data_IF_257294061838
#
_entry.id   IF_257294061838
#
_cell.length_a   1.000
_cell.length_b   1.000
_cell.length_c   1.000
_cell.angle_alpha   90.00
_cell.angle_beta   90.00
_cell.angle_gamma   90.00
#
_symmetry.space_group_name_H-M   'P 1'
#
loop_
_entity.id
_entity.type
_entity.pdbx_description
1 polymer ?
#
# COMPACT_ATOMS: atom_id res chain seq x y z
N UNK A 1 31.32 3.99 -4.60
CA UNK A 1 32.09 3.08 -4.26
C UNK A 1 30.89 2.10 -3.37
N UNK A 2 30.48 0.98 -3.78
CA UNK A 2 28.97 0.82 -3.10
C UNK A 2 29.91 -0.38 -1.86
N UNK A 3 29.02 0.72 -0.89
CA UNK A 3 29.44 0.44 0.78
C UNK A 3 28.82 -1.68 1.28
N UNK A 4 28.63 -1.95 0.51
CA UNK A 4 28.31 -3.49 1.07
C UNK A 4 27.10 -3.71 0.94
N UNK A 5 26.50 -2.91 0.54
CA UNK A 5 24.61 -2.54 0.83
C UNK A 5 23.78 -3.54 -0.60
N UNK A 6 22.59 -4.75 -0.04
CA UNK A 6 22.22 -5.31 -1.43
C UNK A 6 21.96 -4.37 -2.25
N UNK A 7 22.76 -4.94 -3.51
CA UNK A 7 22.66 -4.54 -4.84
C UNK A 7 20.92 -4.69 -5.39
N UNK A 8 20.30 -3.29 -5.82
CA UNK A 8 19.01 -3.56 -6.57
C UNK A 8 19.15 -4.50 -7.55
N UNK A 9 17.51 -4.82 -7.88
CA UNK A 9 17.37 -5.59 -8.46
C UNK A 9 17.33 -4.24 -9.79
N UNK A 10 17.65 -5.33 -11.12
CA UNK A 10 18.24 -3.90 -12.80
C UNK A 10 19.83 -3.35 -12.58
N UNK A 11 20.38 -3.48 -11.46
CA UNK A 11 21.68 -3.16 -11.82
C UNK A 11 22.87 -4.49 -10.93
N UNK A 12 23.84 -4.41 -11.15
CA UNK A 12 25.24 -5.51 -11.39
C UNK A 12 26.08 -4.29 -10.64
N UNK A 13 27.41 -4.51 -9.68
CA UNK A 13 28.09 -3.96 -9.36
C UNK A 13 28.89 -4.52 -10.07
N UNK A 14 29.97 -3.55 -11.05
CA UNK A 14 31.11 -3.83 -11.87
C UNK A 14 32.27 -4.10 -10.71
N UNK A 15 33.22 -5.39 -10.90
CA UNK A 15 34.49 -5.33 -10.08
C UNK A 15 35.56 -4.96 -10.31
N UNK A 16 35.80 -3.61 -11.30
CA UNK A 16 36.91 -2.98 -12.08
C UNK A 16 36.57 -1.84 -11.50
N UNK A 17 35.58 -1.31 -11.51
CA UNK A 17 35.51 0.19 -10.56
C UNK A 17 34.69 0.24 -9.50
N UNK A 18 33.98 -0.86 -9.35
CA UNK A 18 32.85 -0.82 -7.99
C UNK A 18 31.84 -0.38 -8.15
N UNK A 19 31.46 0.27 -9.12
CA UNK A 19 30.16 1.24 -9.25
C UNK A 19 28.74 0.29 -9.96
N UNK A 20 27.73 0.96 -9.81
CA UNK A 20 26.71 0.17 -10.30
C UNK A 20 26.21 0.42 -11.75
N UNK A 21 26.22 -0.52 -12.40
CA UNK A 21 25.75 -0.57 -13.66
C UNK A 21 24.66 -1.32 -14.15
N UNK A 22 23.92 -0.87 -15.28
CA UNK A 22 22.68 -1.18 -15.58
C UNK A 22 22.62 -2.83 -15.72
N UNK A 23 22.22 -3.59 -15.06
CA UNK A 23 21.74 -5.16 -15.46
C UNK A 23 21.01 -5.67 -16.74
N UNK A 24 21.93 -5.63 -17.71
CA UNK A 24 20.57 -6.11 -19.58
C UNK A 24 19.76 -7.14 -19.18
N UNK A 25 19.67 -8.21 -18.43
CA UNK A 25 18.99 -8.97 -18.05
C UNK A 25 17.60 -8.86 -16.85
N UNK A 26 17.96 -7.99 -16.05
CA UNK A 26 16.63 -7.82 -15.19
C UNK A 26 16.59 -6.30 -14.89
N UNK A 27 17.17 -5.38 -15.47
CA UNK A 27 16.52 -4.14 -15.92
C UNK A 27 15.27 -4.18 -16.64
N UNK A 28 15.16 -4.50 -17.70
CA UNK A 28 13.81 -4.60 -18.39
C UNK A 28 12.00 -4.80 -17.76
N UNK A 29 12.55 -6.01 -16.63
CA UNK A 29 11.84 -6.44 -15.53
C UNK A 29 11.54 -4.96 -14.26
N UNK A 30 11.91 -4.28 -14.59
CA UNK A 30 11.88 -3.03 -13.28
C UNK A 30 11.34 -1.89 -14.21
N UNK A 31 11.66 -1.96 -15.59
CA UNK A 31 11.17 -0.77 -16.26
C UNK A 31 9.59 -1.66 -16.42
N UNK A 32 9.16 -2.48 -16.54
CA UNK A 32 8.05 -3.21 -16.82
C UNK A 32 7.44 -3.47 -15.57
N UNK A 33 7.86 -3.37 -14.44
CA UNK A 33 7.11 -3.09 -13.18
C UNK A 33 6.81 -1.89 -12.64
N UNK A 34 7.21 -0.81 -12.53
CA UNK A 34 7.32 0.72 -12.98
C UNK A 34 6.24 1.02 -13.58
N UNK A 35 5.97 1.25 -15.11
CA UNK A 35 5.56 1.29 -15.81
C UNK A 35 3.68 0.63 -15.80
N UNK A 36 4.01 -0.68 -15.64
CA UNK A 36 2.12 -1.29 -15.64
C UNK A 36 1.83 -1.07 -13.99
N UNK A 37 2.51 -1.00 -13.17
CA UNK A 37 1.99 -0.17 -11.81
C UNK A 37 1.46 1.13 -11.70
N UNK A 38 2.23 1.98 -12.66
CA UNK A 38 1.55 3.44 -12.97
C UNK A 38 0.65 3.36 -13.75
N UNK A 39 0.49 2.30 -14.72
CA UNK A 39 -0.82 2.49 -15.55
C UNK A 39 -2.04 1.72 -14.80
N UNK A 40 -2.01 1.14 -13.69
CA UNK A 40 -3.32 0.81 -12.85
C UNK A 40 -3.01 -0.60 -11.87
N UNK A 41 -2.05 -1.31 -12.58
CA UNK A 41 -2.05 -2.61 -12.39
C UNK A 41 -1.75 -2.78 -10.66
N UNK A 42 -2.64 -4.16 -10.13
CA UNK A 42 -2.00 -4.31 -8.79
C UNK A 42 -1.02 -5.49 -8.46
N UNK A 43 -0.35 -4.32 -7.61
CA UNK A 43 1.52 -5.35 -7.19
C UNK A 43 0.91 -6.63 -6.91
N UNK A 44 -0.03 -7.49 -6.44
CA UNK A 44 -0.21 -8.38 -6.19
C UNK A 44 -0.04 -9.24 -7.38
N UNK A 45 -0.65 -9.35 -8.06
CA UNK A 45 -0.65 -9.56 -9.89
C UNK A 45 0.93 -9.09 -10.42
N UNK A 46 1.60 -8.44 -10.34
CA UNK A 46 2.98 -8.16 -10.85
C UNK A 46 4.02 -9.07 -10.07
N UNK A 47 3.85 -9.11 -8.83
CA UNK A 47 4.66 -10.05 -7.86
C UNK A 47 4.39 -11.75 -8.30
N UNK A 48 3.07 -11.96 -8.79
CA UNK A 48 2.57 -13.71 -9.56
C UNK A 48 3.34 -13.79 -10.33
N UNK A 49 3.40 -12.80 -11.44
CA UNK A 49 3.80 -12.77 -12.72
C UNK A 49 5.45 -12.84 -12.54
N UNK A 50 6.12 -12.20 -11.77
CA UNK A 50 7.39 -12.13 -11.24
C UNK A 50 7.88 -13.57 -10.75
N UNK A 51 6.82 -14.49 -9.91
CA UNK A 51 7.34 -15.31 -9.90
C UNK A 51 7.56 -16.26 -10.70
N UNK A 52 6.46 -16.43 -11.43
CA UNK A 52 6.09 -17.42 -12.74
C UNK A 52 7.40 -17.75 -13.55
N UNK A 53 7.68 -16.40 -13.54
CA UNK A 53 9.27 -15.89 -14.57
C UNK A 53 10.28 -15.96 -14.16
N UNK A 54 10.10 -16.81 -12.92
CA UNK A 54 11.34 -17.02 -12.04
C UNK A 54 12.05 -16.56 -11.54
N UNK A 55 12.13 -15.06 -11.36
CA UNK A 55 12.44 -14.34 -10.79
C UNK A 55 12.45 -13.86 -9.36
N UNK A 56 14.24 -14.08 -8.72
CA UNK A 56 14.46 -14.43 -7.75
C UNK A 56 15.51 -13.32 -6.90
N UNK A 57 15.49 -13.11 -5.63
CA UNK A 57 16.36 -12.17 -5.29
C UNK A 57 17.69 -12.87 -5.31
N UNK A 58 18.99 -12.43 -5.12
CA UNK A 58 20.45 -12.86 -4.90
C UNK A 58 20.52 -14.11 -3.96
N UNK A 59 19.32 -14.15 -2.95
CA UNK A 59 18.96 -15.12 -2.02
C UNK A 59 18.53 -16.55 -2.48
N UNK A 60 18.09 -16.44 -3.79
CA UNK A 60 17.12 -17.25 -4.19
C UNK A 60 15.48 -17.17 -3.67
N UNK A 61 15.36 -16.32 -2.75
CA UNK A 61 13.95 -15.98 -2.38
C UNK A 61 12.70 -15.05 -3.49
N UNK A 62 11.55 -15.68 -3.42
CA UNK A 62 10.56 -14.98 -4.30
C UNK A 62 10.48 -13.55 -3.80
N UNK A 63 10.39 -12.33 -4.93
CA UNK A 63 10.01 -11.14 -4.10
C UNK A 63 8.76 -10.95 -3.60
N UNK A 64 8.79 -10.68 -2.29
CA UNK A 64 7.26 -9.95 -1.76
C UNK A 64 6.63 -8.93 -2.02
N UNK A 65 5.68 -8.49 -1.49
CA UNK A 65 4.87 -7.56 -2.06
C UNK A 65 5.64 -6.41 -1.46
N UNK A 66 6.13 -6.55 -0.21
CA UNK A 66 6.79 -5.65 0.72
C UNK A 66 7.94 -5.18 0.05
N UNK A 67 8.53 -6.16 -0.64
CA UNK A 67 10.08 -5.76 -1.22
C UNK A 67 9.97 -5.22 -2.59
N UNK A 68 8.64 -5.64 -3.16
CA UNK A 68 8.21 -4.70 -4.14
C UNK A 68 8.11 -3.04 -4.21
N UNK A 69 7.11 -3.15 -3.08
CA UNK A 69 6.66 -1.39 -2.53
C UNK A 69 8.00 -0.47 -2.38
N UNK A 70 9.29 -1.54 -1.65
CA UNK A 70 10.14 -0.52 -1.07
C UNK A 70 10.99 -0.33 -2.58
N UNK A 71 11.12 -1.24 -3.95
CA UNK A 71 11.93 -1.42 -4.85
C UNK A 71 11.06 -0.09 -5.61
N UNK A 72 9.63 0.20 -5.85
CA UNK A 72 8.90 1.28 -6.18
C UNK A 72 9.56 2.56 -5.77
N UNK A 73 9.92 2.81 -4.73
CA UNK A 73 10.36 4.09 -3.83
C UNK A 73 11.57 4.44 -3.77
N UNK A 74 12.64 3.26 -4.53
CA UNK A 74 13.80 3.49 -4.21
C UNK A 74 14.03 4.54 -5.62
N UNK A 75 14.79 5.82 -5.25
CA UNK A 75 15.27 6.75 -5.79
C UNK A 75 16.70 6.73 -6.66
N UNK A 76 17.46 5.43 -6.36
CA UNK A 76 18.41 4.62 -7.44
C UNK A 76 17.62 4.23 -8.45
N UNK A 77 16.84 4.20 -9.32
CA UNK A 77 15.83 3.61 -10.42
C UNK A 77 16.04 5.22 -11.20
N UNK A 78 15.67 6.27 -10.83
CA UNK A 78 16.01 7.79 -11.67
C UNK A 78 17.56 8.27 -10.97
N UNK A 79 18.49 7.50 -10.82
CA UNK A 79 20.29 8.05 -10.97
C UNK A 79 20.40 8.37 -9.24
N UNK A 80 19.64 8.41 -8.15
CA UNK A 80 20.06 9.71 -7.58
C UNK A 80 20.99 8.76 -6.61
N UNK A 81 22.11 9.09 -6.03
CA UNK A 81 22.95 7.71 -5.28
C UNK A 81 23.01 8.80 -3.73
N UNK A 82 22.37 8.31 -3.01
CA UNK A 82 22.22 8.80 -1.30
C UNK A 82 23.60 8.20 -0.29
N UNK A 83 24.74 9.34 -0.21
CA UNK A 83 25.79 8.70 0.92
C UNK A 83 25.40 9.92 2.04
N UNK A 84 25.26 9.13 3.29
CA UNK A 84 24.61 9.35 4.50
C UNK A 84 23.39 10.31 4.28
N UNK A 85 24.07 12.32 4.42
CA UNK A 85 23.01 13.21 4.17
C UNK A 85 22.90 13.87 2.87
N UNK A 86 24.08 13.12 2.20
CA UNK A 86 24.46 13.95 0.77
C UNK A 86 23.46 12.90 -0.30
N UNK A 87 22.97 13.43 -1.14
CA UNK A 87 22.27 13.08 -2.10
C UNK A 87 22.65 13.51 -3.51
N UNK A 88 23.44 12.73 -4.66
CA UNK A 88 24.03 13.37 -5.73
C UNK A 88 23.22 12.74 -6.80
N UNK A 89 22.81 13.94 -7.39
CA UNK A 89 21.75 13.51 -8.55
C UNK A 89 22.83 12.87 -9.14
N UNK A 90 21.95 11.85 -10.39
CA UNK A 90 23.25 11.08 -11.52
C UNK A 90 24.57 10.85 -10.72
N UNK A 91 24.48 9.88 -9.95
CA UNK A 91 25.49 9.33 -8.89
C UNK A 91 25.46 7.49 -9.81
N UNK A 92 24.29 7.10 -10.28
CA UNK A 92 24.19 6.78 -10.52
C UNK A 92 23.22 6.04 -12.13
N UNK A 93 23.89 4.92 -13.25
CA UNK A 93 22.98 4.94 -14.27
C UNK A 93 21.47 5.00 -14.17
N UNK A 94 20.50 5.80 -14.67
CA UNK A 94 19.36 6.06 -14.18
C UNK A 94 18.70 4.59 -15.33
N UNK A 95 17.96 3.90 -14.93
CA UNK A 95 16.71 2.63 -15.12
C UNK A 95 15.21 3.29 -15.83
N UNK A 96 14.91 3.88 -15.50
CA UNK A 96 13.65 4.76 -15.47
C UNK A 96 13.82 6.49 -15.47
N UNK A 97 13.31 7.07 -15.94
CA UNK A 97 12.86 8.48 -15.87
C UNK A 97 12.05 8.91 -14.58
N UNK A 98 12.42 10.15 -14.48
CA UNK A 98 11.35 11.38 -13.14
C UNK A 98 10.32 10.95 -13.52
N UNK A 99 9.54 11.17 -14.49
CA UNK A 99 8.39 11.72 -14.65
C UNK A 99 7.18 10.20 -14.42
N UNK A 100 7.61 8.78 -14.90
CA UNK A 100 7.54 7.73 -14.62
C UNK A 100 7.41 7.62 -12.86
N UNK A 101 8.72 7.21 -12.40
CA UNK A 101 8.31 7.84 -10.98
C UNK A 101 7.40 8.22 -10.04
N UNK A 102 7.72 9.85 -10.37
CA UNK A 102 5.93 10.55 -9.88
C UNK A 102 4.89 9.84 -9.97
N UNK A 103 4.42 9.89 -10.83
CA UNK A 103 3.43 8.70 -11.54
C UNK A 103 3.10 7.68 -10.28
N UNK A 104 4.07 7.01 -10.36
CA UNK A 104 4.08 5.87 -9.39
C UNK A 104 3.95 6.16 -7.67
N UNK A 105 4.87 7.52 -7.40
CA UNK A 105 4.88 7.84 -6.16
C UNK A 105 3.28 8.55 -5.65
N UNK A 106 2.75 9.22 -6.71
CA UNK A 106 1.55 9.85 -6.57
C UNK A 106 0.20 8.54 -6.41
N UNK A 107 0.40 7.31 -7.49
CA UNK A 107 -0.36 6.00 -7.22
C UNK A 107 0.01 5.57 -5.90
N UNK A 108 1.09 5.40 -5.63
CA UNK A 108 1.21 4.77 -4.19
C UNK A 108 0.58 5.45 -2.95
N UNK A 109 0.78 7.00 -2.93
CA UNK A 109 0.13 7.79 -2.38
C UNK A 109 -1.50 7.90 -1.99
N UNK A 110 -2.05 7.37 -3.55
CA UNK A 110 -3.01 7.42 -3.64
C UNK A 110 -3.87 5.94 -2.95
N UNK A 111 -3.31 5.16 -2.76
CA UNK A 111 -3.24 3.60 -2.88
C UNK A 111 -3.04 3.25 -1.12
N UNK A 112 -2.62 4.08 -0.67
CA UNK A 112 -1.92 4.08 0.94
C UNK A 112 -3.34 4.90 1.73
N UNK A 113 -4.20 6.16 1.13
CA UNK A 113 -5.76 6.20 1.79
C UNK A 113 -6.47 5.69 1.47
N UNK A 114 -6.73 4.58 0.00
CA UNK A 114 -7.55 3.57 0.00
C UNK A 114 -7.61 2.70 0.80
N UNK A 115 -9.42 2.42 1.37
CA UNK A 115 -9.70 1.40 2.05
C UNK A 115 -9.23 -0.24 1.73
N UNK A 116 -9.05 -0.92 2.43
CA UNK A 116 -9.15 -2.19 2.09
C UNK A 116 -10.05 -2.65 1.75
N UNK A 117 -10.85 -2.54 0.08
CA UNK A 117 -12.27 -2.78 0.25
C UNK A 117 -12.74 -4.48 -0.61
N UNK A 118 -11.74 -5.09 -0.58
CA UNK A 118 -11.30 -6.29 -1.39
C UNK A 118 -11.63 -7.64 -0.52
N UNK A 119 -11.80 -7.58 0.58
CA UNK A 119 -11.66 -9.11 1.77
C UNK A 119 -12.82 -9.17 2.65
N UNK A 120 -13.62 -8.04 2.85
CA UNK A 120 -14.55 -8.69 3.63
C UNK A 120 -15.89 -9.75 2.88
N UNK A 121 -16.19 -10.61 3.35
CA UNK A 121 -17.44 -11.45 3.25
C UNK A 121 -18.45 -10.41 3.39
N UNK A 122 -18.32 -9.43 4.58
CA UNK A 122 -19.37 -8.45 5.00
C UNK A 122 -19.25 -6.93 4.38
N UNK A 123 -19.94 -6.45 3.70
CA UNK A 123 -20.31 -4.99 3.52
C UNK A 123 -20.47 -4.01 4.74
N UNK A 124 -19.63 -3.16 5.18
CA UNK A 124 -19.87 -2.27 6.08
C UNK A 124 -19.94 -0.49 5.11
N UNK A 125 -21.24 -0.08 5.46
CA UNK A 125 -21.68 0.96 4.74
C UNK A 125 -21.07 2.23 4.96
N UNK A 126 -20.28 2.30 6.09
CA UNK A 126 -20.26 3.20 7.41
C UNK A 126 -18.63 3.64 6.99
N UNK A 127 -17.94 2.39 6.53
CA UNK A 127 -16.16 2.07 6.23
C UNK A 127 -15.93 3.84 5.79
N UNK A 128 -14.83 4.22 6.69
CA UNK A 128 -13.98 5.42 6.67
C UNK A 128 -15.09 6.77 6.31
N UNK A 129 -16.40 6.78 6.96
CA UNK A 129 -17.49 7.51 7.38
C UNK A 129 -17.82 7.63 8.49
N UNK A 130 -17.43 6.46 9.88
CA UNK A 130 -18.20 6.69 10.78
C UNK A 130 -16.96 7.43 11.93
N UNK A 131 -17.00 8.15 12.78
CA UNK A 131 -16.39 8.88 13.34
C UNK A 131 -16.20 8.70 15.03
N UNK A 132 -15.25 8.35 15.85
CA UNK A 132 -15.87 7.76 17.50
C UNK A 132 -16.57 9.15 18.46
N UNK A 133 -17.36 9.59 18.83
CA UNK A 133 -18.06 10.85 19.63
C UNK A 133 -16.74 11.32 20.75
N UNK A 134 -16.67 10.28 20.96
CA UNK A 134 -15.57 10.60 22.29
C UNK A 134 -13.90 10.68 21.64
N UNK A 135 -13.45 10.38 20.81
CA UNK A 135 -11.81 10.61 20.63
C UNK A 135 -11.67 10.97 18.78
N UNK A 136 -12.55 11.59 18.35
CA UNK A 136 -12.48 11.59 16.80
C UNK A 136 -12.01 10.61 15.92
N UNK A 137 -11.70 9.34 16.46
CA UNK A 137 -10.93 8.62 15.36
C UNK A 137 -11.67 7.88 14.73
N UNK A 138 -11.60 7.02 13.33
CA UNK A 138 -12.34 6.37 12.52
C UNK A 138 -12.68 5.26 13.74
N UNK A 139 -13.76 4.71 13.20
CA UNK A 139 -14.51 3.36 13.89
C UNK A 139 -14.68 2.59 12.53
N UNK A 140 -14.17 1.16 12.63
CA UNK A 140 -13.32 0.47 11.52
C UNK A 140 -14.70 -0.69 11.72
N UNK A 141 -14.88 -1.76 10.91
CA UNK A 141 -16.17 -2.42 10.77
C UNK A 141 -15.09 -3.91 11.32
N UNK A 142 -15.95 -5.21 12.45
CA UNK A 142 -15.36 -5.72 12.83
C UNK A 142 -16.47 -6.63 13.28
N UNK A 143 -16.01 -8.33 13.14
CA UNK A 143 -17.50 -9.06 13.40
C UNK A 143 -16.98 -10.00 14.63
N UNK A 144 -17.98 -10.65 14.92
CA UNK A 144 -17.43 -11.33 16.39
C UNK A 144 -17.83 -12.63 16.43
N UNK A 145 -17.77 -13.99 16.70
CA UNK A 145 -18.79 -15.10 17.25
C UNK A 145 -19.00 -15.01 18.84
N UNK A 146 -20.27 -15.14 18.37
CA UNK A 146 -21.13 -15.46 19.70
C UNK A 146 -21.04 -16.43 20.20
N UNK A 147 -21.12 -17.05 21.72
CA UNK A 147 -21.17 -18.45 21.89
C UNK A 147 -22.11 -19.83 21.39
N UNK A 148 -22.89 -19.01 20.74
CA UNK A 148 -23.63 -19.87 19.58
C UNK A 148 -23.07 -20.20 18.57
N UNK A 149 -21.98 -19.87 17.99
CA UNK A 149 -21.39 -19.50 16.86
C UNK A 149 -22.00 -18.74 15.90
N UNK A 150 -22.75 -17.39 16.35
CA UNK A 150 -23.45 -17.03 15.13
C UNK A 150 -22.71 -15.45 14.76
N UNK A 151 -22.16 -15.24 13.77
CA UNK A 151 -21.43 -14.20 13.70
C UNK A 151 -22.38 -12.84 14.05
N UNK A 152 -21.98 -12.00 14.26
CA UNK A 152 -22.25 -10.66 14.83
C UNK A 152 -20.84 -9.51 14.13
N UNK A 153 -21.95 -8.21 13.69
CA UNK A 153 -21.10 -7.05 13.51
C UNK A 153 -21.30 -5.92 13.76
N UNK A 154 -20.19 -5.15 13.95
CA UNK A 154 -19.86 -3.95 15.01
C UNK A 154 -19.03 -3.13 14.08
N UNK A 155 -19.18 -1.90 14.37
CA UNK A 155 -18.22 -0.78 14.03
C UNK A 155 -17.60 -0.71 15.84
N UNK A 156 -16.36 -0.60 15.95
CA UNK A 156 -15.33 -0.25 16.56
C UNK A 156 -14.34 0.68 16.49
N UNK A 157 -14.26 1.71 17.75
CA UNK A 157 -13.26 2.47 17.68
C UNK A 157 -12.28 2.21 17.33
N UNK A 158 -11.10 2.45 16.40
CA UNK A 158 -9.83 2.30 16.26
C UNK A 158 -8.84 2.81 17.58
N UNK A 159 -9.16 3.54 18.47
CA UNK A 159 -8.36 4.25 19.75
C UNK A 159 -8.72 3.22 20.66
N UNK A 160 -9.93 2.47 20.85
CA UNK A 160 -10.47 1.66 21.72
C UNK A 160 -9.83 0.21 20.94
N UNK A 161 -9.63 -0.35 19.99
CA UNK A 161 -9.12 -1.48 19.81
C UNK A 161 -7.32 -1.37 19.95
N UNK A 162 -6.85 -0.27 20.03
CA UNK A 162 -5.46 -0.09 19.54
C UNK A 162 -4.95 0.05 21.12
N UNK A 163 -5.98 0.16 21.76
CA UNK A 163 -5.85 0.59 23.69
C UNK A 163 -5.34 2.26 23.34
N UNK A 164 -5.78 3.16 22.86
CA UNK A 164 -4.96 4.40 22.64
C UNK A 164 -5.70 5.31 23.68
N UNK A 165 -6.42 4.66 25.31
CA UNK A 165 -7.11 5.53 26.26
C UNK A 165 -8.85 5.65 25.64
N UNK A 166 -9.25 5.38 24.50
CA UNK A 166 -10.63 5.57 24.60
C UNK A 166 -11.56 4.13 24.88
N UNK A 167 -12.76 4.46 25.55
CA UNK A 167 -13.20 3.89 26.35
C UNK A 167 -14.62 3.18 25.39
N UNK A 168 -14.59 3.87 24.55
CA UNK A 168 -16.31 3.36 23.60
C UNK A 168 -16.44 2.29 23.02
N UNK A 169 -17.53 1.20 23.36
CA UNK A 169 -17.92 0.12 23.49
C UNK A 169 -18.42 0.31 22.11
N UNK A 170 -18.16 -1.09 21.43
CA UNK A 170 -18.85 -1.17 19.57
C UNK A 170 -20.19 -1.00 19.75
N UNK A 171 -20.10 -0.73 18.42
CA UNK A 171 -21.93 -0.26 18.58
C UNK A 171 -22.24 -1.46 17.01
N UNK A 172 -22.89 -2.01 17.02
CA UNK A 172 -23.60 -2.81 15.89
C UNK A 172 -23.84 -2.16 15.03
N UNK A 173 -23.55 -2.97 13.98
CA UNK A 173 -23.65 -2.79 12.36
C UNK A 173 -24.42 -2.35 12.05
N UNK A 174 -26.08 -3.23 12.56
CA UNK A 174 -27.55 -2.92 11.62
C UNK A 174 -28.08 -1.97 12.18
N UNK A 175 -27.54 -2.00 13.73
CA UNK A 175 -28.54 -0.40 14.15
C UNK A 175 -28.19 0.87 13.75
N UNK A 176 -26.77 1.10 13.99
CA UNK A 176 -26.06 2.39 13.59
C UNK A 176 -26.04 2.89 11.70
N UNK A 177 -26.48 1.02 10.67
CA UNK A 177 -26.40 1.97 9.51
C UNK A 177 -27.79 2.07 8.91
N UNK A 178 -28.67 1.62 9.84
CA UNK A 178 -30.27 1.83 10.09
C UNK A 178 -30.59 3.23 10.00
N UNK A 179 -29.89 3.77 11.35
CA UNK A 179 -30.05 4.70 11.71
C UNK A 179 -29.71 5.63 11.14
N UNK A 180 -28.29 6.14 10.23
CA UNK A 180 -28.17 6.43 9.60
C UNK A 180 -28.91 7.07 8.23
N UNK A 181 -28.83 5.62 7.42
CA UNK A 181 -30.08 5.28 6.23
C UNK A 181 -30.91 6.46 6.68
N UNK A 182 -31.92 6.04 7.45
CA UNK A 182 -33.25 6.71 8.13
C UNK A 182 -32.77 8.40 8.01
N UNK A 183 -31.67 8.78 8.74
CA UNK A 183 -31.87 10.16 8.89
C UNK A 183 -31.56 10.49 7.56
N UNK A 184 -30.53 10.06 6.35
CA UNK A 184 -30.24 10.46 5.58
C UNK A 184 -31.26 10.80 4.37
N UNK A 185 -32.26 9.60 4.14
CA UNK A 185 -33.38 9.55 4.02
C UNK A 185 -34.63 11.01 4.11
N UNK A 186 -34.64 11.39 5.17
CA UNK A 186 -35.67 11.59 5.45
C UNK A 186 -35.19 13.04 5.21
N UNK A 187 -33.82 13.61 6.13
CA UNK A 187 -33.55 14.93 5.71
C UNK A 187 -32.33 15.43 4.74
N UNK A 188 -31.78 14.70 3.56
CA UNK A 188 -31.23 15.03 2.98
C UNK A 188 -32.04 14.46 1.33
N UNK A 189 -32.92 13.82 1.32
CA UNK A 189 -33.60 13.54 0.13
C UNK A 189 -34.84 13.86 -0.03
N UNK A 190 -35.48 13.96 1.20
CA UNK A 190 -36.59 15.09 0.79
C UNK A 190 -36.99 16.15 0.61
N UNK A 191 -35.47 16.90 1.20
CA UNK A 191 -35.82 18.45 0.60
C UNK A 191 -35.46 18.50 -0.97
N UNK A 192 -35.66 17.99 -1.74
CA UNK A 192 -35.67 18.20 -3.21
C UNK A 192 -36.55 18.00 -4.13
N UNK A 193 -38.09 18.83 -3.25
CA UNK A 193 -39.24 19.01 -3.75
C UNK A 193 -39.35 20.49 -4.06
#
# INVERSE_FOLDING_TARGET
>A
MNNGGNTPLGYYVDKATGKLEIDPETAPYVRELFSRYADGERLTVLQAEMEQRGLRSKRGNPYSISVLSNLLKNRKYIGEYKYGDVIIPDGIPAIIDKELFERVQTRMAANKKAPARAKAEEEYLLTTKLYCGECGRLMAGESGKGCKGVVYHYYKCSGAKRKLGCKKKAIRKDWIEDVVVKFTVTHVLTDTA
#
